data_IF_614782103954
#
_entry.id   IF_614782103954
#
_cell.length_a   1.000
_cell.length_b   1.000
_cell.length_c   1.000
_cell.angle_alpha   90.00
_cell.angle_beta   90.00
_cell.angle_gamma   90.00
#
_symmetry.space_group_name_H-M   'P 1'
#
loop_
_entity.id
_entity.type
_entity.pdbx_description
1 polymer ?
#
# COMPACT_ATOMS: atom_id res chain seq x y z
N UNK A 1 2.97 38.10 -6.14
CA UNK A 1 3.40 37.61 -4.53
C UNK A 1 2.35 37.20 -4.74
N UNK A 2 2.87 34.91 -4.53
CA UNK A 2 2.13 34.16 -5.00
C UNK A 2 1.61 33.78 -2.87
N UNK A 3 0.64 34.22 -2.35
CA UNK A 3 0.24 33.86 -1.13
C UNK A 3 0.64 32.60 -0.40
N UNK A 4 1.56 32.80 0.54
CA UNK A 4 2.06 30.93 1.63
C UNK A 4 0.76 30.38 1.64
N UNK A 5 0.71 29.12 1.70
CA UNK A 5 -0.12 28.49 2.06
C UNK A 5 0.14 27.66 3.85
N UNK A 6 -0.72 29.02 4.32
CA UNK A 6 -0.55 28.00 5.70
C UNK A 6 -0.95 26.76 5.90
N UNK A 7 0.00 25.72 6.34
CA UNK A 7 -0.69 24.48 6.52
C UNK A 7 -1.19 24.33 7.96
N UNK A 8 -2.58 23.94 7.85
CA UNK A 8 -3.57 23.46 9.20
C UNK A 8 -2.98 22.42 9.79
N UNK A 9 -2.79 22.27 10.83
CA UNK A 9 -2.65 21.00 11.47
C UNK A 9 -3.53 20.26 12.05
N UNK A 10 -3.88 19.34 11.98
CA UNK A 10 -5.32 18.42 12.31
C UNK A 10 -4.54 17.30 13.47
N UNK A 11 -4.86 17.95 14.81
CA UNK A 11 -4.53 17.28 16.19
C UNK A 11 -5.47 16.15 16.60
N UNK A 12 -5.00 14.74 16.11
CA UNK A 12 -5.79 13.98 16.21
C UNK A 12 -6.02 13.81 18.08
N UNK A 13 -7.47 13.55 18.83
CA UNK A 13 -7.12 13.66 20.18
C UNK A 13 -7.14 11.90 20.79
N UNK A 14 -6.24 11.22 19.88
CA UNK A 14 -6.05 10.12 20.13
C UNK A 14 -4.57 9.74 19.57
N UNK A 15 -3.71 8.74 20.82
CA UNK A 15 -2.47 8.53 20.81
C UNK A 15 -2.67 6.97 19.60
N UNK A 16 -1.93 7.30 18.25
CA UNK A 16 -1.51 6.44 17.35
C UNK A 16 -0.39 6.00 17.85
N UNK A 17 -0.34 4.59 18.32
CA UNK A 17 0.68 3.21 17.98
C UNK A 17 1.11 2.64 16.55
N UNK A 18 2.38 3.69 16.50
CA UNK A 18 3.19 3.13 15.13
C UNK A 18 3.11 1.59 14.61
N UNK A 19 2.73 0.75 13.62
CA UNK A 19 2.51 -0.10 13.54
C UNK A 19 3.44 -0.90 12.57
N UNK A 20 4.74 0.34 11.68
CA UNK A 20 5.93 -0.07 11.00
C UNK A 20 7.50 1.12 11.60
N UNK A 21 8.35 0.48 11.36
CA UNK A 21 9.16 1.29 11.20
C UNK A 21 10.08 1.61 10.04
N UNK A 22 10.11 2.50 9.35
CA UNK A 22 11.28 2.42 8.03
C UNK A 22 10.04 3.28 7.10
N UNK A 23 10.75 3.18 5.37
CA UNK A 23 10.30 4.29 4.53
C UNK A 23 8.60 4.09 4.29
N UNK A 24 8.09 5.36 3.80
CA UNK A 24 7.01 4.74 3.25
C UNK A 24 6.57 3.72 2.46
N UNK A 25 8.16 3.76 1.21
CA UNK A 25 7.98 2.53 0.22
C UNK A 25 7.73 1.34 1.03
N UNK A 26 8.68 1.13 1.64
CA UNK A 26 8.60 0.08 2.55
C UNK A 26 7.42 -0.40 3.45
N UNK A 27 7.10 0.63 4.15
CA UNK A 27 5.42 0.17 4.61
C UNK A 27 4.65 0.18 3.82
N UNK A 28 4.35 0.54 2.41
CA UNK A 28 3.12 0.13 1.20
C UNK A 28 3.70 -1.62 0.86
N UNK A 29 4.76 -1.83 0.34
CA UNK A 29 4.78 -3.19 0.85
C UNK A 29 4.85 -3.92 1.19
N UNK A 30 4.96 -4.13 2.57
CA UNK A 30 4.75 -4.97 3.78
C UNK A 30 3.60 -4.87 4.11
N UNK A 31 3.04 -3.49 4.07
CA UNK A 31 1.36 -3.65 4.33
C UNK A 31 0.41 -4.78 2.94
N UNK A 32 0.53 -4.47 2.18
CA UNK A 32 0.33 -5.00 0.62
C UNK A 32 0.58 -6.53 1.11
N UNK A 33 1.73 -7.25 1.13
CA UNK A 33 1.78 -8.35 1.45
C UNK A 33 1.22 -8.96 2.55
N UNK A 34 0.76 -8.64 3.72
CA UNK A 34 0.01 -8.52 4.83
C UNK A 34 -1.37 -8.67 4.00
N UNK A 35 -1.93 -8.31 3.70
CA UNK A 35 -3.13 -8.27 3.51
C UNK A 35 -3.62 -8.88 2.42
N UNK A 36 -2.59 -9.89 1.45
CA UNK A 36 -2.63 -10.86 0.81
C UNK A 36 -2.50 -11.89 1.35
N UNK A 37 -2.43 -12.02 2.37
CA UNK A 37 -1.73 -13.28 3.34
C UNK A 37 -2.97 -13.65 4.29
N UNK A 38 -3.19 -12.42 4.86
CA UNK A 38 -4.12 -12.34 5.93
C UNK A 38 -5.45 -12.32 5.15
N UNK A 39 -5.50 -12.10 3.84
CA UNK A 39 -7.18 -12.60 2.88
C UNK A 39 -7.13 -14.48 2.93
N UNK A 40 -6.07 -14.75 2.55
CA UNK A 40 -6.23 -16.62 2.72
C UNK A 40 -6.60 -17.11 4.00
N UNK A 41 -5.93 -16.98 4.82
CA UNK A 41 -6.17 -17.35 6.23
C UNK A 41 -7.48 -17.19 7.20
N UNK A 42 -8.22 -15.64 6.83
CA UNK A 42 -9.28 -15.36 7.73
C UNK A 42 -10.57 -15.51 6.57
N UNK A 43 -10.26 -15.38 5.33
CA UNK A 43 -11.03 -15.47 4.21
C UNK A 43 -11.20 -16.11 3.02
N UNK A 44 -10.46 -17.05 3.21
CA UNK A 44 -9.70 -18.40 2.22
C UNK A 44 -10.13 -17.64 0.79
N UNK A 45 -9.63 -16.54 0.63
CA UNK A 45 -9.94 -15.28 -0.45
C UNK A 45 -8.26 -15.21 -1.23
N UNK A 46 -8.09 -14.90 -2.55
CA UNK A 46 -7.16 -14.93 -3.51
C UNK A 46 -7.46 -13.42 -4.46
N UNK A 47 -6.44 -12.49 -4.25
CA UNK A 47 -6.77 -11.23 -5.47
C UNK A 47 -6.12 -11.53 -6.45
N UNK A 48 -6.66 -11.28 -7.74
CA UNK A 48 -5.74 -11.47 -8.80
C UNK A 48 -5.41 -10.39 -9.54
N UNK A 49 -5.53 -8.90 -9.24
CA UNK A 49 -5.06 -7.66 -9.57
C UNK A 49 -4.88 -6.82 -8.34
N UNK A 50 -3.23 -6.32 -8.97
CA UNK A 50 -2.98 -4.70 -7.88
C UNK A 50 -2.74 -3.76 -8.75
N UNK A 51 -3.61 -2.62 -7.98
CA UNK A 51 -3.23 -1.30 -8.56
C UNK A 51 -2.37 -0.83 -7.70
N UNK A 52 -1.80 0.11 -8.53
CA UNK A 52 -0.78 1.23 -8.04
C UNK A 52 -0.48 2.31 -8.92
N UNK A 53 0.43 3.03 -8.29
CA UNK A 53 0.58 4.05 -8.79
C UNK A 53 1.68 4.61 -9.64
N UNK A 54 2.20 3.84 -10.35
CA UNK A 54 3.52 3.83 -10.86
C UNK A 54 4.27 3.04 -10.17
N UNK A 55 4.83 3.18 -9.18
CA UNK A 55 6.12 2.21 -7.99
C UNK A 55 5.95 0.95 -8.06
N UNK A 56 6.07 0.29 -9.06
CA UNK A 56 6.09 -1.57 -8.93
C UNK A 56 7.13 -1.98 -7.79
N UNK A 57 7.46 -1.57 -6.80
CA UNK A 57 8.26 -1.36 -5.67
C UNK A 57 7.11 -2.60 -4.85
N UNK A 58 5.76 -2.09 -4.56
CA UNK A 58 5.06 -2.51 -3.75
C UNK A 58 4.49 -4.30 -4.53
N UNK A 59 4.48 -4.25 -5.65
CA UNK A 59 3.92 -5.11 -6.96
C UNK A 59 4.95 -6.16 -6.92
N UNK A 60 6.67 -5.71 -6.71
CA UNK A 60 7.21 -7.05 -6.68
C UNK A 60 7.38 -7.65 -4.93
N UNK A 61 6.40 -7.12 -4.53
CA UNK A 61 6.67 -7.97 -2.67
C UNK A 61 5.50 -8.84 -2.62
N UNK A 62 4.46 -8.53 -3.63
CA UNK A 62 3.20 -9.34 -3.57
C UNK A 62 2.63 -10.13 -5.07
N UNK A 63 3.41 -10.36 -6.10
CA UNK A 63 3.34 -10.98 -7.09
C UNK A 63 2.96 -12.16 -6.80
N UNK A 64 3.97 -13.06 -6.38
CA UNK A 64 4.19 -14.38 -6.08
C UNK A 64 3.76 -14.80 -4.79
N UNK A 65 2.58 -13.98 -4.06
CA UNK A 65 2.08 -13.99 -2.68
C UNK A 65 0.98 -15.90 -2.44
N UNK A 66 0.66 -16.34 -4.08
CA UNK A 66 0.28 -17.40 -3.90
C UNK A 66 0.56 -18.07 -5.09
N UNK A 67 1.83 -18.03 -5.19
CA UNK A 67 2.58 -19.48 -5.83
C UNK A 67 3.18 -17.86 -6.89
N UNK A 68 3.64 -18.69 -8.33
CA UNK A 68 4.55 -17.87 -9.57
C UNK A 68 3.54 -16.74 -10.13
N UNK A 69 3.64 -15.53 -10.21
CA UNK A 69 3.27 -14.98 -10.80
C UNK A 69 1.41 -14.46 -10.81
N UNK A 70 1.00 -15.20 -9.63
CA UNK A 70 -0.34 -15.41 -9.09
C UNK A 70 -0.82 -13.94 -9.33
N UNK A 71 -0.93 -13.10 -9.43
CA UNK A 71 -1.38 -11.19 -9.01
C UNK A 71 -0.77 -10.48 -9.91
N UNK A 72 -1.48 -10.26 -10.80
CA UNK A 72 -1.25 -9.19 -12.36
C UNK A 72 -1.41 -7.79 -11.76
N UNK A 73 -0.30 -7.08 -12.56
CA UNK A 73 -0.30 -5.93 -12.08
C UNK A 73 -0.99 -4.94 -13.03
N UNK A 74 -1.77 -3.55 -12.41
CA UNK A 74 -2.26 -2.30 -13.25
C UNK A 74 -2.18 -0.85 -12.73
N UNK A 75 -1.46 -0.09 -13.37
CA UNK A 75 -1.80 1.06 -12.84
C UNK A 75 -2.88 2.19 -12.97
N UNK A 76 -2.80 2.48 -11.88
CA UNK A 76 -3.85 4.26 -11.83
C UNK A 76 -3.79 4.49 -12.87
N UNK A 77 -5.22 5.16 -13.61
CA UNK A 77 -4.84 6.55 -14.79
C UNK A 77 -5.13 7.88 -14.07
N UNK A 78 -4.16 8.73 -14.54
CA UNK A 78 -5.00 10.04 -13.99
C UNK A 78 -3.73 10.38 -12.85
N UNK A 79 -2.56 9.70 -12.85
CA UNK A 79 -1.59 10.20 -11.69
C UNK A 79 -0.78 11.48 -12.36
N UNK A 80 -0.78 12.76 -11.45
CA UNK A 80 -0.35 13.87 -11.97
C UNK A 80 1.05 14.31 -11.45
#
# INVERSE_FOLDING_TARGET
>A
MPRAIESETFTADHLCHSNFQGSASKMKAVRATRMLERSIVKRSLKYAHYYDDGNSKGFISVKDTYGDDSVTKYECVGHV
#
